data_IF_034369581302
#
_entry.id   IF_034369581302
#
_cell.length_a   1.000
_cell.length_b   1.000
_cell.length_c   1.000
_cell.angle_alpha   90.00
_cell.angle_beta   90.00
_cell.angle_gamma   90.00
#
_symmetry.space_group_name_H-M   'P 1'
#
loop_
_entity.id
_entity.type
_entity.pdbx_description
1 polymer ?
#
# COMPACT_ATOMS: atom_id res chain seq x y z
N UNK A 1 -15.55 -0.69 -17.27
CA UNK A 1 -15.41 -1.91 -16.23
C UNK A 1 -14.17 -3.14 -16.77
N UNK A 2 -12.66 -2.85 -16.30
CA UNK A 2 -11.66 -3.19 -16.46
C UNK A 2 -11.60 -4.05 -15.63
N UNK A 3 -10.86 -5.54 -16.21
CA UNK A 3 -10.12 -6.66 -15.04
C UNK A 3 -8.67 -6.49 -14.72
N UNK A 4 -8.26 -6.54 -13.65
CA UNK A 4 -6.95 -6.53 -13.73
C UNK A 4 -5.92 -8.15 -12.69
N UNK A 5 -5.14 -8.66 -13.22
CA UNK A 5 -4.20 -9.28 -12.81
C UNK A 5 -3.22 -9.35 -12.59
N UNK A 6 -2.86 -9.49 -11.33
CA UNK A 6 -1.33 -9.60 -10.84
C UNK A 6 -0.95 -10.27 -10.81
N UNK A 7 0.39 -10.67 -11.61
CA UNK A 7 0.46 -11.91 -11.89
C UNK A 7 2.39 -11.77 -12.32
N UNK A 8 2.90 -12.99 -12.33
CA UNK A 8 4.32 -12.94 -12.53
C UNK A 8 4.46 -13.64 -13.89
N UNK A 9 5.59 -12.80 -15.09
CA UNK A 9 6.04 -12.92 -16.35
C UNK A 9 5.56 -14.70 -16.60
N UNK A 10 6.45 -15.47 -15.83
CA UNK A 10 6.31 -16.70 -15.87
C UNK A 10 4.67 -17.71 -15.61
N UNK A 11 3.87 -16.99 -15.37
CA UNK A 11 2.49 -17.12 -15.48
C UNK A 11 1.49 -16.74 -16.87
N UNK A 12 2.23 -15.98 -17.64
CA UNK A 12 2.06 -15.79 -19.07
C UNK A 12 1.78 -16.99 -19.79
N UNK A 13 1.14 -18.10 -19.41
CA UNK A 13 1.45 -19.23 -20.43
C UNK A 13 0.07 -19.40 -21.19
N UNK A 14 0.02 -20.20 -22.20
CA UNK A 14 -1.12 -20.83 -22.96
C UNK A 14 -2.31 -20.93 -22.00
N UNK A 15 -2.20 -21.39 -21.20
CA UNK A 15 -4.03 -21.46 -20.46
C UNK A 15 -4.30 -20.47 -19.78
N UNK A 16 -3.35 -19.76 -19.90
CA UNK A 16 -3.85 -18.38 -19.40
C UNK A 16 -4.67 -17.14 -20.56
N UNK A 17 -3.68 -17.39 -21.65
CA UNK A 17 -4.54 -16.67 -22.82
C UNK A 17 -5.78 -17.50 -23.45
N UNK A 18 -5.71 -18.53 -22.92
CA UNK A 18 -6.64 -19.44 -23.22
C UNK A 18 -7.92 -18.97 -22.43
N UNK A 19 -7.45 -18.68 -21.11
CA UNK A 19 -8.46 -18.08 -20.42
C UNK A 19 -9.26 -17.15 -20.80
N UNK A 20 -8.07 -16.12 -20.96
CA UNK A 20 -8.41 -14.58 -21.61
C UNK A 20 -9.51 -14.48 -23.17
N UNK A 21 -8.94 -15.49 -23.62
CA UNK A 21 -10.00 -15.20 -24.97
C UNK A 21 -11.49 -16.02 -24.62
N UNK A 22 -11.24 -16.93 -23.30
CA UNK A 22 -12.52 -17.11 -23.34
C UNK A 22 -14.00 -16.58 -22.75
N UNK A 23 -13.12 -15.61 -21.86
CA UNK A 23 -13.68 -14.68 -21.05
C UNK A 23 -14.05 -13.34 -21.55
N UNK A 24 -13.07 -13.15 -22.56
CA UNK A 24 -13.46 -11.75 -22.88
C UNK A 24 -13.67 -11.86 -24.62
N UNK A 25 -13.32 -12.74 -25.31
CA UNK A 25 -14.20 -13.53 -26.65
C UNK A 25 -13.95 -12.35 -27.64
N UNK A 26 -14.74 -11.20 -28.21
CA UNK A 26 -14.97 -10.41 -28.95
C UNK A 26 -15.05 -9.00 -28.29
N UNK A 27 -14.00 -8.42 -27.34
CA UNK A 27 -13.43 -7.58 -26.73
C UNK A 27 -12.59 -6.72 -27.26
N UNK A 28 -11.98 -6.12 -27.55
CA UNK A 28 -10.40 -5.63 -27.50
C UNK A 28 -9.63 -5.76 -26.15
N UNK A 29 -8.36 -6.22 -26.19
CA UNK A 29 -7.70 -6.32 -25.00
C UNK A 29 -6.56 -5.49 -25.03
N UNK A 30 -5.96 -4.95 -23.81
CA UNK A 30 -4.87 -4.15 -23.75
C UNK A 30 -3.95 -4.93 -22.41
N UNK A 31 -2.88 -5.27 -22.56
CA UNK A 31 -2.23 -5.56 -21.84
C UNK A 31 -0.92 -4.87 -21.48
N UNK A 32 -0.87 -4.23 -19.91
CA UNK A 32 0.60 -3.71 -19.22
C UNK A 32 0.86 -4.25 -19.03
N UNK A 33 2.23 -4.10 -19.30
CA UNK A 33 3.33 -5.06 -18.05
C UNK A 33 4.03 -3.64 -17.46
N UNK A 34 3.65 -3.66 -16.20
CA UNK A 34 4.78 -2.64 -15.24
C UNK A 34 5.52 -3.33 -14.31
N UNK A 35 7.02 -2.66 -14.17
CA UNK A 35 8.01 -3.79 -13.53
C UNK A 35 7.26 -3.08 -11.88
N UNK A 36 6.78 -4.14 -11.39
CA UNK A 36 6.44 -4.19 -9.99
C UNK A 36 7.51 -3.49 -9.20
N UNK A 37 7.34 -2.22 -8.86
CA UNK A 37 8.01 -1.12 -8.01
C UNK A 37 8.52 -2.37 -6.77
N UNK A 38 9.66 -2.44 -6.82
CA UNK A 38 9.64 -3.05 -5.54
C UNK A 38 9.91 -1.80 -4.46
N UNK A 39 8.22 -2.29 -3.50
CA UNK A 39 8.16 -1.36 -2.27
C UNK A 39 8.56 -1.21 -1.22
N UNK A 40 10.03 -1.93 -1.24
CA UNK A 40 11.02 -1.86 -0.24
C UNK A 40 12.12 -0.75 -0.85
N UNK A 41 12.09 -1.05 -2.03
CA UNK A 41 13.20 0.00 -2.72
C UNK A 41 12.97 1.36 -2.92
N UNK A 42 11.53 1.67 -2.89
CA UNK A 42 10.86 2.96 -2.74
C UNK A 42 10.79 3.57 -1.43
N UNK A 43 10.10 2.82 -0.16
CA UNK A 43 10.04 2.67 1.08
C UNK A 43 11.36 3.50 1.57
N UNK A 44 12.58 2.62 1.45
CA UNK A 44 13.87 2.96 1.60
C UNK A 44 14.77 4.14 0.56
N UNK A 45 14.01 4.40 -0.13
CA UNK A 45 15.09 5.47 -1.02
C UNK A 45 14.97 6.94 -0.21
N UNK A 46 14.78 7.24 0.49
CA UNK A 46 15.42 8.19 1.40
C UNK A 46 15.70 8.07 2.97
N UNK A 47 17.23 8.64 3.15
CA UNK A 47 17.41 8.18 4.53
C UNK A 47 16.77 8.56 5.71
N UNK A 48 15.93 9.93 5.75
CA UNK A 48 15.04 9.90 6.36
C UNK A 48 13.28 8.99 6.73
N UNK A 49 12.70 8.19 5.32
CA UNK A 49 11.89 7.51 5.55
C UNK A 49 12.49 5.87 5.70
N UNK A 50 13.50 5.80 5.90
CA UNK A 50 14.29 4.53 6.04
C UNK A 50 14.38 4.45 7.91
N UNK A 51 14.97 5.34 8.24
CA UNK A 51 14.90 5.95 9.42
C UNK A 51 14.09 5.97 10.48
N UNK A 52 12.55 6.11 10.18
CA UNK A 52 11.09 6.26 10.54
C UNK A 52 10.49 5.12 10.79
N UNK A 53 10.95 4.15 9.18
CA UNK A 53 10.28 2.54 9.08
C UNK A 53 11.35 2.07 10.08
N UNK A 54 12.59 2.07 10.16
CA UNK A 54 13.14 1.41 11.47
C UNK A 54 12.63 1.74 12.72
N UNK A 55 12.44 2.56 12.91
CA UNK A 55 11.70 3.50 14.69
C UNK A 55 10.46 2.49 14.79
N UNK A 56 9.49 2.62 13.33
CA UNK A 56 7.92 1.96 13.44
C UNK A 56 7.88 0.55 14.12
N UNK A 57 9.07 0.06 12.97
CA UNK A 57 9.39 -1.44 13.12
C UNK A 57 9.94 -2.08 14.35
N UNK A 58 10.83 -1.41 14.90
CA UNK A 58 11.18 -1.65 16.52
C UNK A 58 10.01 -0.85 17.66
N UNK A 59 8.88 -0.25 17.48
CA UNK A 59 7.95 -0.13 18.24
C UNK A 59 6.71 -1.33 18.49
N UNK A 60 6.95 -1.47 20.01
CA UNK A 60 5.72 -2.30 20.13
C UNK A 60 4.44 -1.90 20.90
N UNK A 61 4.33 0.05 20.51
CA UNK A 61 3.19 0.59 20.87
C UNK A 61 2.48 0.38 19.76
N UNK A 62 1.82 0.73 19.53
CA UNK A 62 0.56 1.76 18.52
C UNK A 62 -0.66 3.17 19.05
N UNK A 63 -0.92 3.13 18.12
CA UNK A 63 -2.33 4.21 18.57
C UNK A 63 -3.23 3.52 17.53
N UNK A 64 -4.25 3.88 18.58
CA UNK A 64 -6.06 3.09 17.62
C UNK A 64 -6.42 4.96 17.89
N UNK A 65 -7.28 5.24 16.74
CA UNK A 65 -7.80 6.16 16.69
C UNK A 65 -9.16 5.68 15.42
N UNK A 66 -10.20 6.23 16.03
CA UNK A 66 -11.66 6.79 15.49
C UNK A 66 -11.09 7.34 14.04
N UNK A 67 -12.56 7.31 12.98
CA UNK A 67 -12.03 7.96 11.37
C UNK A 67 -12.23 9.44 11.55
N UNK A 68 -12.69 9.92 12.74
CA UNK A 68 -12.31 11.53 12.88
C UNK A 68 -11.55 11.96 13.45
N UNK A 69 -11.26 11.13 14.56
CA UNK A 69 -9.71 11.56 14.97
C UNK A 69 -8.51 11.65 14.05
N UNK A 70 -8.41 10.41 12.85
CA UNK A 70 -7.63 10.59 11.77
C UNK A 70 -7.67 11.82 10.98
N UNK A 71 -8.85 12.54 10.30
CA UNK A 71 -9.35 13.30 9.80
C UNK A 71 -8.88 14.46 10.24
N UNK A 72 -9.10 14.32 11.81
CA UNK A 72 -8.44 16.13 12.49
C UNK A 72 -6.69 15.96 12.45
N UNK A 73 -6.69 14.75 12.73
CA UNK A 73 -4.71 15.24 12.97
C UNK A 73 -4.52 15.11 11.70
N UNK A 74 -4.80 14.61 10.31
CA UNK A 74 -4.77 14.58 8.96
C UNK A 74 -4.59 15.91 8.65
N UNK A 75 -5.69 17.20 9.15
CA UNK A 75 -5.84 18.29 8.53
C UNK A 75 -4.63 19.16 10.05
N UNK A 76 -4.36 18.52 10.32
CA UNK A 76 -3.74 19.44 11.85
C UNK A 76 -2.27 19.32 11.00
N UNK A 77 -1.87 18.37 10.04
CA UNK A 77 -0.06 17.83 9.86
C UNK A 77 -0.17 18.74 8.63
N UNK A 78 -1.18 18.60 7.72
CA UNK A 78 -1.22 19.41 6.40
C UNK A 78 -1.31 21.24 6.41
N UNK A 79 -1.72 21.69 7.89
CA UNK A 79 -1.89 22.94 8.46
C UNK A 79 -0.39 23.38 8.63
N UNK A 80 0.96 22.04 8.84
CA UNK A 80 1.83 22.73 9.90
C UNK A 80 1.59 22.48 10.89
N UNK A 81 1.05 21.40 11.49
CA UNK A 81 0.66 21.88 13.10
C UNK A 81 1.33 20.38 13.18
N UNK A 82 1.99 20.15 14.62
CA UNK A 82 1.79 18.88 15.10
C UNK A 82 1.14 18.50 16.22
N UNK A 83 0.07 17.32 15.72
CA UNK A 83 -1.07 16.80 16.43
C UNK A 83 -0.56 16.43 17.55
N UNK A 84 -1.49 16.71 18.59
CA UNK A 84 -1.27 16.35 19.76
C UNK A 84 -1.72 14.83 20.00
N UNK A 85 -1.04 13.46 19.99
CA UNK A 85 -1.34 12.10 19.93
C UNK A 85 -1.61 11.46 21.55
N UNK A 86 -1.21 12.02 22.33
CA UNK A 86 -1.01 12.18 24.12
C UNK A 86 -2.44 11.31 24.19
N UNK A 87 -3.51 11.93 23.72
CA UNK A 87 -4.81 11.69 23.66
C UNK A 87 -5.32 10.13 23.41
N UNK A 88 -4.47 9.39 22.60
CA UNK A 88 -4.65 8.43 21.36
C UNK A 88 -5.00 7.17 22.53
N UNK A 89 -5.76 6.31 22.30
CA UNK A 89 -5.61 5.11 22.68
C UNK A 89 -4.54 4.04 22.42
N UNK A 90 -3.50 3.85 23.33
CA UNK A 90 -2.59 3.21 23.72
C UNK A 90 -2.82 1.80 23.13
N UNK A 91 -1.72 1.28 22.05
CA UNK A 91 -2.68 -0.85 21.74
C UNK A 91 -0.86 -1.18 22.06
N UNK A 92 -0.77 -2.42 21.98
CA UNK A 92 0.21 -3.19 21.82
C UNK A 92 0.02 -3.68 20.40
N UNK A 93 1.20 -3.44 19.51
CA UNK A 93 1.46 -4.54 18.10
C UNK A 93 1.92 -5.67 18.52
N UNK A 94 0.84 -6.62 17.77
CA UNK A 94 1.13 -7.56 17.62
C UNK A 94 2.41 -8.13 17.27
N UNK A 95 3.53 -9.22 17.35
CA UNK A 95 4.82 -9.17 17.05
C UNK A 95 4.73 -10.80 16.20
#
# INVERSE_FOLDING_TARGET
MYSEFHTKASALDDSFLKGLRTIFKNKPISIIVEEDMDETEYLLASPANRKMLESSLKSEEGYEFTIDEFRKYSRDLMRGKNPDVSKLRKVKIPK
#
